data_IF_557230070710
#
_entry.id   IF_557230070710
#
_cell.length_a   1.000
_cell.length_b   1.000
_cell.length_c   1.000
_cell.angle_alpha   90.00
_cell.angle_beta   90.00
_cell.angle_gamma   90.00
#
_symmetry.space_group_name_H-M   'P 1'
#
loop_
_entity.id
_entity.type
_entity.pdbx_description
1 polymer ?
#
# COMPACT_ATOMS: atom_id res chain seq x y z
N UNK A 1 -14.90 -15.69 -3.58
CA UNK A 1 -14.40 -15.98 -2.35
C UNK A 1 -13.20 -15.29 -1.98
N UNK A 2 -13.56 -13.60 -1.64
CA UNK A 2 -12.51 -12.89 -0.75
C UNK A 2 -13.22 -12.31 -0.21
N UNK A 3 -13.66 -12.42 1.28
CA UNK A 3 -13.58 -11.23 2.43
C UNK A 3 -12.50 -10.82 2.40
N UNK A 4 -12.53 -9.76 1.85
CA UNK A 4 -11.14 -8.70 2.26
C UNK A 4 -10.75 -9.03 3.95
N UNK A 5 -9.56 -8.74 4.03
CA UNK A 5 -8.78 -8.52 5.43
C UNK A 5 -9.38 -7.30 5.80
N UNK A 6 -9.22 -6.74 5.39
CA UNK A 6 -10.39 -5.10 5.67
C UNK A 6 -11.81 -5.59 6.01
N UNK A 7 -12.60 -5.76 5.51
CA UNK A 7 -13.97 -6.69 5.98
C UNK A 7 -13.85 -7.40 7.50
N UNK A 8 -13.22 -8.47 7.22
CA UNK A 8 -12.91 -9.32 8.51
C UNK A 8 -12.55 -8.38 9.91
N UNK A 9 -11.43 -7.77 8.96
CA UNK A 9 -11.00 -6.94 10.69
C UNK A 9 -12.22 -5.72 11.21
N UNK A 10 -12.84 -5.41 10.06
CA UNK A 10 -13.93 -4.43 10.66
C UNK A 10 -14.73 -4.95 11.66
N UNK A 11 -15.11 -6.64 10.95
CA UNK A 11 -16.07 -7.33 12.16
C UNK A 11 -15.16 -7.91 13.27
N UNK A 12 -14.69 -8.01 13.08
CA UNK A 12 -13.39 -8.62 14.75
C UNK A 12 -13.06 -7.25 15.79
N UNK A 13 -12.67 -6.90 15.22
CA UNK A 13 -12.18 -5.17 15.84
C UNK A 13 -12.28 -4.09 14.66
N UNK A 14 -13.22 -3.30 15.25
CA UNK A 14 -13.71 -1.71 14.18
C UNK A 14 -12.41 -0.79 14.59
N UNK A 15 -11.79 -0.73 16.04
CA UNK A 15 -10.63 0.37 16.16
C UNK A 15 -9.86 -0.07 16.19
N UNK A 16 -9.13 -1.26 15.60
CA UNK A 16 -8.46 -1.32 14.85
C UNK A 16 -8.23 -1.52 13.76
N UNK A 17 -9.68 -1.69 12.69
CA UNK A 17 -9.52 -1.13 11.42
C UNK A 17 -9.99 -0.24 11.15
N UNK A 18 -9.86 1.22 11.93
CA UNK A 18 -10.19 2.31 11.97
C UNK A 18 -8.39 2.88 11.80
N UNK A 19 -7.80 2.08 12.67
CA UNK A 19 -6.02 2.22 12.69
C UNK A 19 -5.90 2.34 11.05
N UNK A 20 -5.65 1.10 10.94
CA UNK A 20 -5.23 0.35 9.67
C UNK A 20 -5.95 0.98 8.85
N UNK A 21 -7.04 1.76 8.31
CA UNK A 21 -7.42 2.77 7.48
C UNK A 21 -6.56 3.75 7.25
N UNK A 22 -6.29 4.35 7.79
CA UNK A 22 -5.29 5.80 8.20
C UNK A 22 -3.77 5.09 7.68
N UNK A 23 -3.68 4.05 8.38
CA UNK A 23 -2.46 4.06 6.80
C UNK A 23 -2.51 3.55 5.99
N UNK A 24 -3.82 2.70 5.36
CA UNK A 24 -3.65 2.35 4.27
C UNK A 24 -3.67 3.99 2.85
N UNK A 25 -4.95 4.61 3.84
CA UNK A 25 -4.75 5.87 3.22
C UNK A 25 -3.96 6.27 2.66
N UNK A 26 -2.55 6.79 3.29
CA UNK A 26 -1.43 6.94 3.44
C UNK A 26 -0.52 6.13 2.63
N UNK A 27 -0.41 5.05 2.39
CA UNK A 27 -0.09 3.74 1.66
C UNK A 27 -0.49 4.13 0.14
N UNK A 28 -1.59 4.62 -0.13
CA UNK A 28 -2.25 4.87 -1.30
C UNK A 28 -1.94 6.38 -1.55
N UNK A 29 -2.21 7.57 -0.82
CA UNK A 29 -1.18 8.80 -1.25
C UNK A 29 0.22 8.50 -2.02
N UNK A 30 0.68 7.60 -1.20
CA UNK A 30 2.34 7.55 -1.22
C UNK A 30 2.56 6.60 -2.86
N UNK A 31 1.67 5.92 -3.13
CA UNK A 31 2.01 4.61 -4.04
C UNK A 31 2.93 5.46 -5.65
N UNK A 32 2.14 7.39 -5.81
CA UNK A 32 2.40 7.50 -7.50
C UNK A 32 4.32 7.77 -6.97
N UNK A 33 4.66 8.14 -5.61
CA UNK A 33 5.80 8.54 -5.48
C UNK A 33 6.59 7.92 -5.70
N UNK A 34 6.45 6.53 -5.37
CA UNK A 34 6.94 4.51 -4.91
C UNK A 34 7.17 4.32 -6.37
N UNK A 35 6.00 4.39 -7.07
CA UNK A 35 5.86 3.97 -8.64
C UNK A 35 7.19 5.02 -9.37
N UNK A 36 6.91 6.65 -9.13
CA UNK A 36 8.27 6.77 -9.62
C UNK A 36 9.45 7.09 -9.53
N UNK A 37 9.49 6.58 -8.52
CA UNK A 37 11.04 5.93 -7.80
C UNK A 37 11.42 4.64 -8.42
N UNK A 38 10.73 3.61 -8.57
CA UNK A 38 10.59 2.10 -8.84
C UNK A 38 11.16 2.17 -10.24
N UNK A 39 10.54 3.50 -11.10
CA UNK A 39 10.50 3.26 -12.80
C UNK A 39 12.05 4.25 -12.63
N UNK A 40 12.44 4.76 -12.36
CA UNK A 40 13.73 5.65 -11.82
C UNK A 40 14.89 4.85 -11.81
N UNK A 41 14.25 3.93 -10.49
CA UNK A 41 15.56 2.79 -10.10
C UNK A 41 15.66 1.61 -11.06
N UNK A 42 14.36 1.51 -11.66
CA UNK A 42 15.10 -0.07 -13.32
C UNK A 42 15.97 0.85 -14.27
N UNK A 43 15.72 2.29 -14.90
CA UNK A 43 16.58 2.62 -15.87
C UNK A 43 17.90 3.02 -15.19
N UNK A 44 18.20 3.25 -13.97
CA UNK A 44 19.64 3.22 -13.67
C UNK A 44 20.46 2.00 -13.31
N UNK A 45 19.84 0.73 -12.98
CA UNK A 45 20.00 -0.76 -12.78
C UNK A 45 20.23 -1.09 -14.40
N UNK A 46 19.17 -0.70 -15.08
CA UNK A 46 19.50 -0.93 -16.59
C UNK A 46 20.85 -0.01 -17.35
N UNK A 47 21.40 0.65 -17.01
CA UNK A 47 22.41 1.71 -17.78
C UNK A 47 23.71 0.70 -16.53
N UNK A 48 24.15 0.18 -16.11
CA UNK A 48 24.53 -0.67 -15.33
C UNK A 48 24.77 -2.20 -15.83
N UNK A 49 24.28 -2.46 -16.70
CA UNK A 49 23.86 -4.04 -16.68
C UNK A 49 24.55 -4.19 -17.99
#
# INVERSE_FOLDING_TARGET
>A
MHKDVTERLLQVNPSLAAEARKILDLNKSERHIRGGLATREKYLHLEHS
#
